data_IF_561560791592
#
_entry.id   IF_561560791592
#
_cell.length_a   1.000
_cell.length_b   1.000
_cell.length_c   1.000
_cell.angle_alpha   90.00
_cell.angle_beta   90.00
_cell.angle_gamma   90.00
#
_symmetry.space_group_name_H-M   'P 1'
#
loop_
_entity.id
_entity.type
_entity.pdbx_description
1 polymer ?
#
# COMPACT_ATOMS: atom_id res chain seq x y z
N UNK A 1 -1.66 -36.02 23.37
CA UNK A 1 -2.02 -34.34 22.68
C UNK A 1 0.07 -33.56 23.49
N UNK A 2 0.75 -34.23 23.89
CA UNK A 2 1.94 -33.82 24.29
C UNK A 2 3.07 -34.13 22.85
N UNK A 3 2.78 -35.06 22.43
CA UNK A 3 3.91 -35.20 21.00
C UNK A 3 3.43 -34.84 19.81
N UNK A 4 2.59 -33.70 19.54
CA UNK A 4 2.41 -32.65 18.46
C UNK A 4 3.22 -32.04 19.03
N UNK A 5 3.20 -31.21 20.31
CA UNK A 5 3.86 -29.96 20.23
C UNK A 5 5.56 -29.91 20.34
N UNK A 6 5.83 -30.97 20.72
CA UNK A 6 7.23 -31.23 20.33
C UNK A 6 8.12 -31.22 19.07
N UNK A 7 6.64 -31.70 18.17
CA UNK A 7 7.27 -31.63 16.74
C UNK A 7 7.00 -30.49 15.93
N UNK A 8 5.69 -29.60 16.30
CA UNK A 8 5.63 -28.40 15.83
C UNK A 8 6.74 -26.95 16.39
N UNK A 9 7.21 -26.87 17.60
CA UNK A 9 8.06 -25.72 17.95
C UNK A 9 9.34 -25.58 17.37
N UNK A 10 10.26 -26.78 16.90
CA UNK A 10 11.33 -26.58 15.86
C UNK A 10 11.04 -26.16 14.36
N UNK A 11 10.21 -26.81 13.61
CA UNK A 11 9.11 -26.12 12.71
C UNK A 11 8.82 -24.66 12.82
N UNK A 12 8.43 -24.43 13.67
CA UNK A 12 8.24 -23.09 14.18
C UNK A 12 9.61 -21.93 14.08
N UNK A 13 10.26 -22.44 14.45
CA UNK A 13 11.27 -21.63 14.46
C UNK A 13 12.30 -21.83 13.59
N UNK A 14 11.99 -22.83 12.66
CA UNK A 14 12.88 -22.65 11.52
C UNK A 14 12.06 -21.84 10.20
N UNK A 15 10.55 -21.82 10.36
CA UNK A 15 9.87 -21.26 9.28
C UNK A 15 9.85 -19.48 9.99
N UNK A 16 10.23 -19.26 11.84
CA UNK A 16 10.75 -17.59 11.27
C UNK A 16 12.16 -17.67 11.30
N UNK A 17 12.88 -18.05 11.46
CA UNK A 17 14.25 -17.95 10.72
C UNK A 17 14.13 -17.89 9.28
N UNK A 18 13.59 -18.37 8.39
CA UNK A 18 13.72 -18.17 7.27
C UNK A 18 12.97 -17.07 6.56
N UNK A 19 11.54 -16.80 7.41
CA UNK A 19 10.83 -15.55 7.44
C UNK A 19 11.28 -14.40 7.25
N UNK A 20 12.39 -14.65 8.48
CA UNK A 20 13.48 -13.10 8.63
C UNK A 20 14.51 -12.92 8.00
N UNK A 21 15.22 -13.97 7.54
CA UNK A 21 16.01 -14.10 6.36
C UNK A 21 15.76 -13.20 5.20
N UNK A 22 14.49 -13.89 4.49
CA UNK A 22 13.61 -13.60 3.66
C UNK A 22 13.40 -11.70 3.53
N UNK A 23 13.28 -11.37 4.79
CA UNK A 23 12.68 -9.87 5.26
C UNK A 23 13.82 -9.10 5.16
N UNK A 24 15.27 -9.80 5.68
CA UNK A 24 16.43 -9.01 5.23
C UNK A 24 16.61 -8.74 4.44
N UNK A 25 17.07 -9.91 2.95
CA UNK A 25 17.32 -9.75 1.84
C UNK A 25 16.24 -8.89 1.26
N UNK A 26 14.74 -9.02 1.51
CA UNK A 26 14.14 -8.35 1.16
C UNK A 26 14.13 -6.60 1.13
N UNK A 27 14.76 -6.30 2.29
CA UNK A 27 15.12 -4.91 2.82
C UNK A 27 16.58 -4.32 2.18
N UNK A 28 17.34 -5.29 1.57
CA UNK A 28 18.81 -4.98 1.16
C UNK A 28 18.44 -4.82 -0.33
N UNK A 29 17.57 -5.64 -0.30
CA UNK A 29 17.36 -5.19 -2.25
C UNK A 29 16.51 -4.17 -2.24
N UNK A 30 15.40 -3.37 -1.20
CA UNK A 30 14.72 -2.29 -1.32
C UNK A 30 15.73 -1.15 -1.52
N UNK A 31 16.80 -1.38 -0.33
CA UNK A 31 17.53 -0.16 0.07
C UNK A 31 18.66 -0.04 -1.66
N UNK A 32 19.05 -1.51 -2.45
CA UNK A 32 19.35 -0.56 -3.64
C UNK A 32 18.42 -0.20 -5.13
N UNK A 33 17.30 -0.74 -5.05
CA UNK A 33 16.23 0.27 -5.33
C UNK A 33 16.08 1.43 -5.26
N UNK A 34 15.95 1.86 -3.88
CA UNK A 34 16.01 3.30 -3.51
C UNK A 34 17.32 4.15 -3.78
N UNK A 35 18.58 3.43 -4.12
CA UNK A 35 19.65 4.08 -4.32
C UNK A 35 19.09 3.95 -6.12
N UNK A 36 19.02 3.26 -6.78
CA UNK A 36 18.53 3.05 -8.11
C UNK A 36 17.58 4.37 -8.73
N UNK A 37 16.56 4.47 -7.64
CA UNK A 37 15.30 5.25 -8.30
C UNK A 37 15.73 6.84 -7.53
N UNK A 38 16.88 7.61 -6.90
CA UNK A 38 16.51 8.82 -6.33
C UNK A 38 17.81 8.97 -7.61
N UNK A 39 18.34 8.42 -8.57
CA UNK A 39 18.83 9.14 -9.42
C UNK A 39 18.42 9.09 -10.68
N UNK A 40 17.28 8.72 -11.01
CA UNK A 40 16.41 7.69 -11.86
C UNK A 40 15.63 8.93 -12.29
N UNK A 41 16.07 9.01 -13.82
CA UNK A 41 15.38 9.78 -14.87
C UNK A 41 13.35 9.34 -14.97
N UNK A 42 12.62 10.02 -15.30
CA UNK A 42 10.80 9.58 -15.72
C UNK A 42 11.09 8.27 -16.58
N UNK A 43 11.95 7.90 -17.49
CA UNK A 43 12.17 6.84 -18.14
C UNK A 43 12.48 5.43 -17.54
N UNK A 44 13.64 5.98 -17.19
CA UNK A 44 13.77 4.68 -15.49
C UNK A 44 13.02 4.65 -15.00
N UNK A 45 11.74 5.64 -14.46
CA UNK A 45 11.07 5.21 -13.50
C UNK A 45 9.89 4.14 -14.37
N UNK A 46 9.84 4.86 -15.54
CA UNK A 46 8.70 3.59 -16.49
C UNK A 46 9.48 2.14 -16.89
N UNK A 47 10.21 2.52 -17.42
CA UNK A 47 11.18 1.41 -17.80
C UNK A 47 10.78 0.18 -16.64
N UNK A 48 11.59 0.78 -15.53
CA UNK A 48 11.98 -0.28 -14.37
C UNK A 48 10.43 -0.42 -13.43
N UNK A 49 8.96 -0.37 -14.05
CA UNK A 49 7.57 -0.57 -13.31
C UNK A 49 7.56 0.16 -12.04
N UNK A 50 8.19 1.19 -11.85
CA UNK A 50 8.59 1.78 -10.58
C UNK A 50 7.09 2.26 -9.93
N UNK A 51 6.17 2.97 -10.83
CA UNK A 51 4.69 3.14 -10.44
C UNK A 51 4.15 1.72 -10.17
N UNK A 52 4.23 0.83 -11.07
CA UNK A 52 3.17 -0.23 -10.83
C UNK A 52 3.78 -1.15 -9.40
N UNK A 53 5.02 -0.99 -9.01
CA UNK A 53 5.12 -1.89 -7.65
C UNK A 53 4.87 -0.77 -6.67
N UNK A 54 4.67 0.55 -6.49
CA UNK A 54 4.24 1.62 -5.40
C UNK A 54 2.51 1.44 -5.74
N UNK A 55 2.11 1.19 -6.62
CA UNK A 55 0.09 0.95 -6.29
C UNK A 55 0.00 -0.41 -6.08
N UNK A 56 0.94 -1.63 -6.37
CA UNK A 56 0.59 -2.75 -5.65
C UNK A 56 1.03 -2.47 -4.24
N UNK A 57 2.14 -2.10 -4.00
CA UNK A 57 2.74 -1.81 -2.32
C UNK A 57 1.42 -1.14 -1.55
N UNK A 58 0.60 0.02 -2.40
CA UNK A 58 -0.61 0.41 -1.76
C UNK A 58 -1.33 -0.47 -1.43
N UNK A 59 -1.91 -1.20 -2.62
CA UNK A 59 -2.92 -1.88 -2.49
C UNK A 59 -2.74 -3.35 -1.42
N UNK A 60 -1.62 -3.64 -1.29
CA UNK A 60 -0.94 -4.79 -0.03
C UNK A 60 -1.31 -4.21 0.68
N UNK A 61 -1.07 -2.67 1.10
CA UNK A 61 -0.83 -2.27 2.85
C UNK A 61 0.67 -2.49 3.10
N UNK A 62 1.54 -2.59 2.16
CA UNK A 62 3.13 -2.19 2.45
C UNK A 62 3.59 -0.72 3.13
N UNK A 63 3.29 -0.39 3.84
CA UNK A 63 3.78 0.79 4.11
C UNK A 63 4.87 1.61 4.01
N UNK A 64 5.82 0.06 4.67
CA UNK A 64 7.32 0.39 4.75
C UNK A 64 7.80 0.69 3.35
N UNK A 65 7.43 -0.07 2.25
CA UNK A 65 7.79 0.35 0.64
C UNK A 65 7.44 1.31 0.20
N UNK A 66 6.51 2.07 0.79
CA UNK A 66 5.65 3.59 0.37
C UNK A 66 6.90 4.45 0.94
N UNK A 67 7.19 4.43 2.35
CA UNK A 67 8.06 5.58 2.70
C UNK A 67 9.41 5.26 2.59
N UNK A 68 10.24 4.40 2.43
CA UNK A 68 11.16 3.94 2.11
C UNK A 68 11.37 4.36 0.16
N UNK A 69 10.70 4.39 -0.73
CA UNK A 69 10.70 5.10 -1.69
C UNK A 69 10.39 6.56 -1.90
N UNK A 70 9.25 6.64 -1.42
CA UNK A 70 9.05 8.34 -1.28
C UNK A 70 9.65 9.05 -0.55
N UNK A 71 10.33 8.71 0.70
CA UNK A 71 11.41 9.08 0.79
C UNK A 71 12.85 9.58 0.19
N UNK A 72 13.07 8.99 -0.87
CA UNK A 72 14.09 8.96 -1.87
C UNK A 72 13.74 10.14 -3.30
N UNK A 73 12.48 9.46 -3.35
CA UNK A 73 11.75 10.56 -4.79
C UNK A 73 10.86 10.78 -4.37
N UNK A 74 9.94 12.34 -3.94
CA UNK A 74 9.26 12.57 -3.37
C UNK A 74 7.76 13.34 -4.36
N UNK A 75 8.43 12.97 -5.86
CA UNK A 75 7.42 12.91 -7.05
C UNK A 75 6.67 11.96 -7.09
N UNK A 76 6.96 10.92 -6.66
CA UNK A 76 6.25 9.44 -6.67
C UNK A 76 4.40 9.61 -6.16
N UNK A 77 4.18 10.89 -4.97
CA UNK A 77 3.34 10.57 -4.97
C UNK A 77 2.31 11.52 -5.56
N UNK A 78 2.45 12.37 -6.42
CA UNK A 78 2.34 12.79 -7.87
C UNK A 78 1.79 11.41 -8.64
N UNK A 79 2.01 10.63 -9.04
CA UNK A 79 2.28 9.41 -9.31
C UNK A 79 0.81 8.69 -9.80
N UNK A 80 -0.02 8.91 -10.97
CA UNK A 80 -1.39 8.07 -11.48
C UNK A 80 -0.99 6.66 -11.78
N UNK A 81 -1.64 5.78 -11.47
CA UNK A 81 -1.92 4.42 -12.38
C UNK A 81 -2.48 4.79 -13.74
N UNK A 82 -2.22 3.01 -14.19
CA UNK A 82 -2.72 3.28 -15.43
C UNK A 82 -4.41 3.18 -15.85
N UNK A 83 -5.41 3.43 -14.53
CA UNK A 83 -6.20 4.26 -14.84
C UNK A 83 -6.41 5.95 -14.23
N UNK A 84 -5.76 6.28 -14.12
CA UNK A 84 -5.70 7.85 -14.42
C UNK A 84 -5.98 8.22 -12.34
N UNK A 85 -5.68 7.08 -11.13
CA UNK A 85 -5.91 7.29 -10.28
C UNK A 85 -4.49 7.52 -9.23
N UNK A 86 -4.88 8.26 -8.00
CA UNK A 86 -3.81 8.80 -7.34
C UNK A 86 -3.46 7.61 -6.15
N UNK A 87 -2.39 7.34 -5.60
CA UNK A 87 -2.58 6.74 -4.68
C UNK A 87 -3.51 7.51 -3.25
N UNK A 88 -3.53 8.37 -3.15
CA UNK A 88 -5.05 8.86 -2.11
C UNK A 88 -6.53 7.79 -2.62
N UNK A 89 -6.47 7.85 -3.94
CA UNK A 89 -7.56 6.96 -4.66
C UNK A 89 -7.60 5.68 -4.62
N UNK A 90 -6.58 5.37 -4.89
CA UNK A 90 -6.33 3.16 -4.87
C UNK A 90 -6.29 3.33 -2.84
N UNK A 91 -5.48 4.58 -2.26
CA UNK A 91 -5.25 3.64 -1.05
C UNK A 91 -7.27 3.57 0.09
N UNK A 92 -7.97 4.81 -0.91
CA UNK A 92 -9.31 4.86 -0.23
C UNK A 92 -10.07 3.73 -1.01
N UNK A 93 -10.21 3.06 -2.19
CA UNK A 93 -10.89 1.84 -2.60
C UNK A 93 -10.33 0.34 -2.27
N UNK A 94 -8.84 0.87 -1.64
CA UNK A 94 -7.91 -0.77 -0.79
C UNK A 94 -8.11 -0.68 0.76
N UNK A 95 -8.91 0.48 1.38
CA UNK A 95 -8.98 0.51 2.66
C UNK A 95 -7.77 0.64 3.33
N UNK A 96 -6.58 1.06 3.01
CA UNK A 96 -6.08 1.43 3.50
C UNK A 96 -5.08 2.30 4.11
N UNK A 97 -5.80 2.30 5.59
CA UNK A 97 -5.77 3.67 6.41
C UNK A 97 -4.78 4.14 6.93
N UNK A 98 -3.61 3.44 6.79
CA UNK A 98 -2.37 4.25 6.88
C UNK A 98 -1.58 4.46 5.98
N UNK A 99 -1.81 3.84 4.80
CA UNK A 99 -1.02 4.97 3.27
C UNK A 99 -2.11 5.94 3.26
N UNK A 100 -3.70 5.92 3.83
CA UNK A 100 -4.44 7.28 3.03
C UNK A 100 -3.38 8.18 4.52
N UNK A 101 -3.57 8.16 5.45
CA UNK A 101 -2.95 8.86 6.14
C UNK A 101 -1.74 9.52 5.98
N UNK A 102 -0.88 8.60 5.89
CA UNK A 102 0.57 9.38 5.12
C UNK A 102 0.32 10.00 3.82
N UNK A 103 -0.28 9.71 2.80
CA UNK A 103 -0.29 10.37 1.85
C UNK A 103 -1.17 11.87 1.51
N UNK A 104 -1.73 11.16 3.03
CA UNK A 104 -2.82 12.87 2.92
C UNK A 104 -1.95 13.72 3.71
N UNK A 105 -1.20 13.37 4.84
CA UNK A 105 -0.40 14.15 5.73
C UNK A 105 0.89 14.88 5.17
N UNK A 106 1.47 13.78 4.50
CA UNK A 106 2.67 14.04 3.69
C UNK A 106 2.55 14.96 2.22
N UNK A 107 1.26 14.79 1.93
CA UNK A 107 0.74 15.70 0.50
C UNK A 107 0.95 16.73 0.80
N UNK A 108 1.25 17.30 -0.13
CA UNK A 108 1.25 19.17 -0.05
C UNK A 108 -0.28 19.44 -0.30
N UNK A 109 -0.50 20.59 -0.24
CA UNK A 109 -1.85 21.19 -0.53
C UNK A 109 -2.49 21.15 -1.74
N UNK A 110 -1.70 21.08 -2.40
CA UNK A 110 -1.64 20.90 -3.44
C UNK A 110 -1.86 19.04 -4.48
N UNK A 111 -1.41 18.42 -3.54
CA UNK A 111 -2.08 16.88 -4.08
C UNK A 111 -3.28 16.64 -3.26
N UNK A 112 -3.83 16.99 -2.07
CA UNK A 112 -5.23 17.16 -1.31
C UNK A 112 -5.85 17.66 -2.55
N UNK A 113 -5.67 19.28 -3.06
CA UNK A 113 -6.76 19.69 -3.96
C UNK A 113 -7.03 18.92 -5.11
N UNK A 114 -5.69 18.59 -5.95
CA UNK A 114 -5.63 17.78 -6.96
C UNK A 114 -6.75 16.57 -6.96
N UNK A 115 -6.21 15.26 -6.23
CA UNK A 115 -7.07 14.06 -5.64
C UNK A 115 -8.52 14.73 -5.14
N UNK A 116 -8.90 15.51 -4.83
CA UNK A 116 -10.34 16.51 -4.85
C UNK A 116 -11.12 16.31 -5.95
N UNK A 117 -10.43 16.83 -7.37
CA UNK A 117 -11.17 16.97 -8.17
C UNK A 117 -10.70 15.97 -9.19
N UNK A 118 -9.69 14.99 -8.73
CA UNK A 118 -9.46 14.35 -10.09
C UNK A 118 -10.66 13.00 -10.12
N UNK A 119 -10.58 12.99 -11.22
CA UNK A 119 -11.74 11.49 -12.02
C UNK A 119 -10.35 10.65 -12.60
N UNK A 120 -10.81 9.25 -12.42
CA UNK A 120 -10.32 8.16 -13.17
C UNK A 120 -10.39 7.87 -14.09
N UNK A 121 -10.27 7.60 -15.39
CA UNK A 121 -10.86 6.52 -16.49
C UNK A 121 -12.52 6.65 -16.84
N UNK A 122 -12.62 6.41 -15.54
CA UNK A 122 -14.59 6.02 -15.74
C UNK A 122 -15.32 7.40 -15.21
N UNK A 123 -14.42 8.12 -14.56
CA UNK A 123 -14.89 9.43 -14.37
C UNK A 123 -15.89 9.19 -12.56
N UNK A 124 -14.58 8.10 -11.64
CA UNK A 124 -15.08 7.82 -10.71
C UNK A 124 -13.74 9.13 -9.80
N UNK A 125 -14.56 9.65 -8.88
CA UNK A 125 -13.55 10.82 -7.75
C UNK A 125 -13.41 9.85 -6.84
N UNK A 126 -12.79 9.53 -5.52
CA UNK A 126 -12.15 10.15 -4.48
C UNK A 126 -13.15 9.26 -3.21
N UNK A 127 -14.43 10.09 -4.04
CA UNK A 127 -15.87 9.78 -2.82
C UNK A 127 -16.43 8.15 -3.72
N UNK A 128 -16.77 8.21 -4.72
CA UNK A 128 -16.62 6.74 -5.63
C UNK A 128 -16.19 5.98 -5.32
N UNK A 129 -14.64 6.25 -4.97
CA UNK A 129 -14.11 4.86 -4.33
C UNK A 129 -14.18 4.44 -3.26
N UNK A 130 -14.48 5.72 -2.31
CA UNK A 130 -15.03 5.08 -0.86
C UNK A 130 -16.32 4.40 -0.63
N UNK A 131 -17.23 4.88 -1.62
CA UNK A 131 -18.52 3.63 -1.99
C UNK A 131 -18.07 2.41 -2.86
N UNK A 132 -17.24 2.42 -3.38
CA UNK A 132 -17.10 1.15 -4.07
C UNK A 132 -17.03 -0.32 -2.65
N UNK A 133 -16.93 -1.37 -3.22
CA UNK A 133 -16.77 -2.48 -2.45
C UNK A 133 -15.38 -2.37 -3.13
N UNK A 134 -14.38 -2.80 -1.43
CA UNK A 134 -12.83 -3.00 -1.80
C UNK A 134 -12.66 -4.34 -2.54
N UNK A 135 -11.44 -3.99 -3.44
CA UNK A 135 -11.12 -5.32 -3.89
C UNK A 135 -11.33 -6.39 -3.46
N UNK A 136 -11.66 -7.94 -4.37
CA UNK A 136 -12.02 -9.20 -3.94
C UNK A 136 -10.50 -9.36 -3.41
N UNK A 137 -9.17 -9.28 -3.65
CA UNK A 137 -8.23 -9.43 -3.52
C UNK A 137 -7.69 -8.78 -2.30
N UNK A 138 -8.52 -8.18 -1.97
CA UNK A 138 -8.22 -7.63 -0.15
C UNK A 138 -9.31 -8.40 1.04
N UNK A 139 -10.38 -8.57 0.43
CA UNK A 139 -11.59 -9.10 1.10
C UNK A 139 -10.88 -10.89 0.98
N UNK A 140 -10.71 -11.31 0.43
CA UNK A 140 -10.17 -12.73 0.15
C UNK A 140 -8.78 -13.00 1.23
N UNK A 141 -7.94 -12.48 1.75
CA UNK A 141 -6.93 -11.75 3.04
C UNK A 141 -7.19 -12.14 4.05
N UNK A 142 -9.03 -11.62 4.05
CA UNK A 142 -9.18 -11.72 5.61
C UNK A 142 -10.31 -13.12 5.92
N UNK A 143 -9.96 -14.00 6.75
CA UNK A 143 -11.16 -14.76 6.31
C UNK A 143 -12.89 -14.61 8.14
N UNK A 144 -13.60 -15.00 7.02
CA UNK A 144 -14.50 -14.23 7.62
C UNK A 144 -15.24 -13.04 7.86
N UNK A 145 -16.58 -12.88 7.31
CA UNK A 145 -17.28 -11.73 7.50
C UNK A 145 -17.22 -10.65 8.85
N UNK A 146 -16.84 -11.36 10.01
CA UNK A 146 -16.63 -10.59 10.70
C UNK A 146 -15.31 -9.80 10.81
N UNK A 147 -14.47 -10.67 10.66
CA UNK A 147 -13.12 -8.88 10.54
C UNK A 147 -12.89 -9.01 9.15
N UNK A 148 -13.72 -9.10 7.78
CA UNK A 148 -14.19 -8.22 6.75
C UNK A 148 -14.84 -7.04 7.38
N UNK A 149 -15.56 -7.18 7.97
CA UNK A 149 -16.53 -5.78 8.72
C UNK A 149 -15.57 -5.29 9.78
N UNK A 150 -14.57 -5.75 10.65
CA UNK A 150 -13.50 -5.16 11.34
C UNK A 150 -13.01 -4.30 10.89
N UNK A 151 -12.48 -4.35 9.74
CA UNK A 151 -11.38 -3.82 8.49
C UNK A 151 -12.03 -2.66 8.31
N UNK A 152 -13.61 -2.56 7.75
CA UNK A 152 -14.30 -1.36 7.28
C UNK A 152 -14.70 -0.18 7.97
N UNK A 153 -14.64 -1.02 9.18
CA UNK A 153 -15.00 0.41 10.38
C UNK A 153 -13.80 1.14 10.86
N UNK A 154 -12.57 0.19 11.01
CA UNK A 154 -10.99 1.12 11.39
C UNK A 154 -10.98 1.88 9.60
N UNK A 155 -11.41 1.40 8.66
CA UNK A 155 -11.47 2.97 7.73
C UNK A 155 -12.41 3.72 7.51
N UNK A 156 -13.67 3.61 8.24
CA UNK A 156 -14.87 4.62 8.81
C UNK A 156 -14.26 5.50 9.71
N UNK A 157 -13.43 5.04 10.23
CA UNK A 157 -12.94 5.82 11.84
C UNK A 157 -11.47 6.47 11.46
N UNK A 158 -10.83 6.29 10.53
CA UNK A 158 -9.53 7.13 9.75
C UNK A 158 -10.62 8.34 8.91
N UNK A 159 -11.46 7.53 8.16
CA UNK A 159 -11.93 8.86 6.99
C UNK A 159 -12.93 9.40 8.19
N UNK A 160 -13.76 9.25 9.34
CA UNK A 160 -14.18 10.64 10.00
C UNK A 160 -12.66 11.34 10.84
N UNK A 161 -11.96 10.96 10.87
CA UNK A 161 -10.78 11.99 11.35
C UNK A 161 -9.66 12.61 10.90
N UNK A 162 -9.93 12.52 9.06
CA UNK A 162 -9.15 13.04 8.24
C UNK A 162 -10.17 13.56 7.14
N UNK A 163 -11.46 13.32 6.95
CA UNK A 163 -12.46 14.29 6.56
C UNK A 163 -13.49 14.82 6.99
#
# INVERSE_FOLDING_TARGET
MLSTLFFLLPLGIQHLHETKLVHARATELLFEMCKAIKTADDNKIKDGLVYDAVFEAVDRGNIDFIIKLSGVKIELWEGVDDQSRSILMRATQSRQAEIFSLAYLEGDHEIKLSTSFMEDKFKNNILHMAGMLAPSRIFNRISGAALQMQREVQWFKVGSLIL
#
